data_IF_995190063983
#
_entry.id   IF_995190063983
#
_cell.length_a   1.000
_cell.length_b   1.000
_cell.length_c   1.000
_cell.angle_alpha   90.00
_cell.angle_beta   90.00
_cell.angle_gamma   90.00
#
_symmetry.space_group_name_H-M   'P 1'
#
loop_
_entity.id
_entity.type
_entity.pdbx_description
1 polymer ?
#
# COMPACT_ATOMS: atom_id res chain seq x y z
N UNK A 1 31.50 14.23 -49.51
CA UNK A 1 30.93 13.32 -49.01
C UNK A 1 30.51 13.03 -47.18
N UNK A 2 32.09 13.30 -46.70
CA UNK A 2 31.92 13.21 -45.40
C UNK A 2 31.10 13.77 -44.77
N UNK A 3 30.99 15.41 -44.75
CA UNK A 3 29.90 15.94 -44.07
C UNK A 3 28.79 15.38 -44.39
N UNK A 4 28.11 15.07 -45.27
CA UNK A 4 27.02 14.81 -45.17
C UNK A 4 26.47 13.21 -44.50
N UNK A 5 27.16 12.43 -44.16
CA UNK A 5 27.83 10.91 -43.87
C UNK A 5 27.42 11.42 -41.98
N UNK A 6 28.43 12.60 -41.67
CA UNK A 6 28.79 13.11 -40.02
C UNK A 6 27.26 13.64 -39.71
N UNK A 7 26.48 14.65 -40.42
CA UNK A 7 25.15 15.30 -40.47
C UNK A 7 24.10 14.22 -39.97
N UNK A 8 24.44 13.11 -41.21
CA UNK A 8 23.09 11.67 -40.73
C UNK A 8 23.40 11.02 -39.30
N UNK A 9 25.06 11.17 -39.11
CA UNK A 9 25.20 10.42 -38.23
C UNK A 9 24.47 10.96 -36.83
N UNK A 10 24.61 12.30 -36.44
CA UNK A 10 24.34 13.19 -35.46
C UNK A 10 22.82 13.13 -35.12
N UNK A 11 21.77 13.27 -36.23
CA UNK A 11 20.64 13.51 -36.41
C UNK A 11 20.27 11.84 -35.81
N UNK A 12 20.73 11.20 -36.26
CA UNK A 12 20.49 9.30 -35.65
C UNK A 12 21.13 9.37 -34.31
N UNK A 13 21.87 10.08 -33.67
CA UNK A 13 22.20 10.16 -32.33
C UNK A 13 21.25 10.63 -31.41
N UNK A 14 20.77 12.03 -31.96
CA UNK A 14 19.90 12.76 -30.93
C UNK A 14 18.52 12.20 -31.21
N UNK A 15 18.23 11.05 -32.00
CA UNK A 15 17.00 10.33 -32.28
C UNK A 15 16.46 9.75 -30.73
N UNK A 16 17.78 8.65 -30.82
CA UNK A 16 18.65 7.47 -29.75
C UNK A 16 18.55 8.25 -28.58
N UNK A 17 18.62 9.39 -28.30
CA UNK A 17 19.02 9.86 -27.19
C UNK A 17 17.27 10.79 -26.93
N UNK A 18 16.99 10.91 -27.55
CA UNK A 18 15.49 11.47 -27.57
C UNK A 18 14.47 10.20 -27.10
N UNK A 19 14.50 9.65 -27.95
CA UNK A 19 13.69 7.96 -27.62
C UNK A 19 14.13 7.38 -26.35
N UNK A 20 15.54 7.56 -25.90
CA UNK A 20 15.95 7.14 -24.74
C UNK A 20 15.14 7.94 -23.10
N UNK A 21 15.15 9.29 -23.23
CA UNK A 21 14.68 10.00 -22.32
C UNK A 21 13.18 9.56 -22.44
N UNK A 22 12.26 9.40 -23.26
CA UNK A 22 11.22 9.29 -23.48
C UNK A 22 10.51 7.99 -23.07
N UNK A 23 11.45 6.58 -23.57
CA UNK A 23 11.36 5.44 -22.54
C UNK A 23 11.54 5.38 -21.36
N UNK A 24 12.53 6.75 -20.70
CA UNK A 24 12.46 6.57 -19.30
C UNK A 24 11.58 7.11 -18.50
N UNK A 25 10.73 8.10 -19.08
CA UNK A 25 9.94 8.90 -18.27
C UNK A 25 8.79 8.63 -17.47
N UNK A 26 8.68 7.49 -17.73
CA UNK A 26 7.11 6.52 -16.98
C UNK A 26 7.59 5.30 -16.37
N UNK A 27 8.51 5.72 -15.41
CA UNK A 27 8.37 4.34 -14.36
C UNK A 27 7.34 4.68 -13.65
N UNK A 28 6.44 3.36 -13.75
CA UNK A 28 4.60 3.96 -12.58
C UNK A 28 5.79 3.33 -10.77
N UNK A 29 5.36 4.64 -10.49
CA UNK A 29 5.95 4.77 -8.93
C UNK A 29 4.87 3.37 -7.93
N UNK A 30 5.29 2.83 -7.60
CA UNK A 30 4.85 2.33 -6.86
C UNK A 30 3.86 3.03 -5.10
N UNK A 31 2.74 2.91 -5.17
CA UNK A 31 2.11 3.70 -4.61
C UNK A 31 0.69 3.68 -4.03
N UNK A 32 -0.04 3.85 -3.37
CA UNK A 32 -1.67 4.43 -2.70
C UNK A 32 -2.32 5.25 -3.73
N UNK A 33 -2.73 5.33 -4.17
CA UNK A 33 -4.01 6.68 -4.96
C UNK A 33 -4.03 7.96 -3.66
N UNK A 34 -4.10 7.56 -2.61
CA UNK A 34 -4.45 8.50 -1.42
C UNK A 34 -3.33 8.34 -0.23
N UNK A 35 -2.70 9.53 0.14
CA UNK A 35 -1.97 9.25 1.34
C UNK A 35 -2.33 8.53 2.75
N UNK A 36 -1.75 8.47 3.16
CA UNK A 36 -2.55 8.05 5.21
C UNK A 36 -2.79 9.21 5.40
N UNK A 37 -4.08 9.14 6.27
CA UNK A 37 -4.44 10.64 6.77
C UNK A 37 -6.38 9.97 7.23
N UNK A 38 -6.59 11.56 7.78
CA UNK A 38 -8.02 11.35 8.18
C UNK A 38 -8.86 11.74 6.94
N UNK A 39 -10.12 11.62 6.53
CA UNK A 39 -10.82 11.33 5.53
C UNK A 39 -12.66 11.54 6.43
N UNK A 40 -13.59 12.47 5.68
CA UNK A 40 -15.08 12.76 6.21
C UNK A 40 -15.24 11.58 6.27
N UNK A 41 -15.52 11.24 4.68
CA UNK A 41 -16.35 10.21 3.60
C UNK A 41 -15.45 9.10 3.43
N UNK A 42 -16.01 7.97 3.31
CA UNK A 42 -15.66 6.65 2.84
C UNK A 42 -15.00 7.04 1.33
N UNK A 43 -13.86 6.16 0.70
CA UNK A 43 -13.37 6.35 -0.74
C UNK A 43 -12.92 4.97 -0.95
N UNK A 44 -12.89 5.21 -2.81
CA UNK A 44 -11.86 4.45 -2.81
C UNK A 44 -10.24 4.27 -3.20
N UNK A 45 -9.78 3.67 -2.91
CA UNK A 45 -8.83 3.22 -3.04
C UNK A 45 -7.87 2.53 -4.41
N UNK A 46 -6.75 3.01 -5.02
CA UNK A 46 -6.22 2.24 -6.26
C UNK A 46 -4.78 2.17 -5.48
N UNK A 47 -4.64 1.43 -6.07
CA UNK A 47 -2.79 0.40 -6.16
C UNK A 47 -2.04 0.85 -6.97
N UNK A 48 -1.14 1.83 -7.42
CA UNK A 48 0.03 1.82 -8.93
C UNK A 48 1.46 1.14 -8.09
N UNK A 49 1.62 0.41 -9.55
CA UNK A 49 2.85 -0.66 -9.18
C UNK A 49 3.03 -0.79 -10.57
N UNK A 50 4.05 -1.16 -10.75
CA UNK A 50 5.05 -1.48 -12.16
C UNK A 50 5.04 -3.02 -12.40
N UNK A 51 4.68 -3.59 -12.08
CA UNK A 51 3.75 -5.11 -12.20
C UNK A 51 2.44 -5.15 -11.95
N UNK A 52 1.90 -6.29 -12.14
CA UNK A 52 0.66 -6.67 -12.38
C UNK A 52 0.30 -7.48 -10.79
N UNK A 53 1.73 -8.72 -10.43
CA UNK A 53 1.85 -9.15 -9.66
C UNK A 53 1.57 -8.45 -7.81
N UNK A 54 0.56 -8.10 -7.50
CA UNK A 54 0.68 -7.30 -6.44
C UNK A 54 -0.38 -7.53 -5.61
N UNK A 55 0.39 -7.83 -4.13
CA UNK A 55 -0.95 -8.32 -3.14
C UNK A 55 -0.78 -7.08 -2.11
N UNK A 56 -2.14 -7.17 -1.58
CA UNK A 56 -2.29 -6.40 -0.21
C UNK A 56 -2.94 -6.80 1.42
N UNK A 57 -2.79 -6.31 1.97
CA UNK A 57 -3.42 -6.31 3.53
C UNK A 57 -4.68 -5.48 4.08
N UNK A 58 -5.35 -5.47 4.65
CA UNK A 58 -6.23 -4.59 5.68
C UNK A 58 -6.52 -4.42 6.81
N UNK A 59 -5.30 -5.12 7.17
CA UNK A 59 -5.38 -5.66 8.47
C UNK A 59 -3.83 -5.00 9.14
N UNK A 60 -2.97 -4.82 8.43
CA UNK A 60 -1.37 -4.23 8.66
C UNK A 60 -0.46 -5.19 9.10
N UNK A 61 -1.02 -7.06 8.39
CA UNK A 61 -0.26 -7.89 8.12
C UNK A 61 0.43 -7.42 7.09
N UNK A 62 2.04 -8.34 7.29
CA UNK A 62 2.38 -8.35 6.31
C UNK A 62 2.47 -9.35 5.12
N UNK A 63 2.31 -8.67 3.60
CA UNK A 63 1.26 -8.83 2.26
C UNK A 63 2.67 -9.86 1.44
N UNK A 64 1.92 -11.11 1.61
CA UNK A 64 3.06 -11.85 0.75
C UNK A 64 2.02 -12.51 -0.87
N UNK A 65 2.40 -13.60 -1.28
CA UNK A 65 1.53 -14.11 -2.58
C UNK A 65 0.29 -14.78 -2.07
N UNK A 66 -0.19 -15.72 -0.99
CA UNK A 66 -1.24 -15.62 -0.19
C UNK A 66 -2.44 -14.89 0.40
N UNK A 67 -1.73 -13.32 0.30
CA UNK A 67 -2.85 -12.15 0.22
C UNK A 67 -3.27 -11.86 -0.33
N UNK A 68 -4.77 -11.04 -0.08
CA UNK A 68 -5.70 -10.48 -1.46
C UNK A 68 -4.90 -9.88 -2.48
N UNK A 69 -5.04 -10.71 -3.99
CA UNK A 69 -4.45 -10.34 -5.00
C UNK A 69 -4.95 -8.93 -5.60
N UNK A 70 -4.44 -7.52 -5.54
CA UNK A 70 -5.07 -7.01 -6.42
C UNK A 70 -5.25 -6.59 -7.91
N UNK A 71 -6.41 -6.83 -8.29
CA UNK A 71 -7.10 -6.68 -9.95
C UNK A 71 -7.04 -5.97 -10.74
N UNK A 72 -6.81 -4.21 -9.59
CA UNK A 72 -6.99 -3.49 -10.46
C UNK A 72 -8.84 -3.13 -10.13
N UNK A 73 -8.90 -3.82 -9.18
CA UNK A 73 -10.60 -2.94 -8.77
C UNK A 73 -9.90 -2.42 -7.48
N UNK A 74 -11.23 -1.72 -7.30
CA UNK A 74 -10.43 -0.25 -6.33
C UNK A 74 -11.65 -0.74 -5.15
N UNK A 75 -10.34 -0.58 -4.03
CA UNK A 75 -10.26 -1.50 -2.36
C UNK A 75 -11.49 -0.15 -1.77
N UNK A 76 -12.50 -0.37 -1.29
CA UNK A 76 -13.15 0.43 -0.39
C UNK A 76 -12.47 0.74 0.77
N UNK A 77 -12.61 2.05 1.41
CA UNK A 77 -12.16 2.11 2.79
C UNK A 77 -13.08 2.93 3.01
N UNK A 78 -13.43 2.48 4.28
CA UNK A 78 -14.30 3.29 5.20
C UNK A 78 -14.37 3.35 6.86
N UNK A 79 -15.12 3.61 7.60
CA UNK A 79 -15.10 3.44 9.02
C UNK A 79 -14.76 1.89 9.38
N UNK A 80 -13.38 1.34 9.90
CA UNK A 80 -13.24 0.25 10.10
C UNK A 80 -13.77 0.13 11.91
N UNK A 81 -14.61 1.08 12.53
CA UNK A 81 -15.23 1.08 14.09
C UNK A 81 -16.21 -0.18 13.69
N UNK A 82 -16.82 -0.09 12.83
CA UNK A 82 -17.76 -1.21 12.64
C UNK A 82 -17.40 -2.71 12.28
N UNK A 83 -16.52 -2.56 12.53
CA UNK A 83 -15.44 -4.16 11.77
C UNK A 83 -15.71 -5.41 13.97
N UNK A 84 -14.68 -6.27 13.41
CA UNK A 84 -14.35 -6.73 14.66
C UNK A 84 -13.88 -6.54 15.81
N UNK A 85 -13.39 -6.60 17.12
CA UNK A 85 -12.56 -6.34 17.44
C UNK A 85 -11.36 -7.42 17.47
N UNK A 86 -10.47 -7.65 16.18
CA UNK A 86 -9.58 -9.12 16.09
C UNK A 86 -7.74 -8.69 15.95
N UNK A 87 -7.23 -7.61 16.73
CA UNK A 87 -6.23 -7.29 16.91
C UNK A 87 -5.57 -7.76 18.27
N UNK A 88 -6.27 -7.58 19.36
CA UNK A 88 -6.49 -8.14 20.73
C UNK A 88 -6.91 -9.06 20.56
N UNK A 89 -6.91 -10.03 19.82
CA UNK A 89 -7.28 -11.65 19.78
C UNK A 89 -5.92 -12.24 19.48
N UNK A 90 -4.71 -11.09 18.87
CA UNK A 90 -3.30 -11.71 18.02
C UNK A 90 -2.53 -12.31 19.36
N UNK A 91 -2.40 -13.61 19.09
CA UNK A 91 -1.30 -13.96 19.95
C UNK A 91 -0.05 -14.01 19.78
N UNK A 92 0.51 -13.64 18.22
CA UNK A 92 1.64 -13.41 17.67
C UNK A 92 2.32 -11.61 18.27
N UNK A 93 1.31 -10.77 18.99
CA UNK A 93 1.43 -9.50 19.45
C UNK A 93 2.10 -9.70 20.71
N UNK A 94 2.00 -11.04 21.39
CA UNK A 94 2.23 -11.04 22.94
C UNK A 94 3.47 -11.90 22.89
N UNK A 95 4.80 -11.47 22.95
CA UNK A 95 5.68 -12.03 23.29
C UNK A 95 6.51 -11.66 24.80
N UNK A 96 5.47 -10.85 25.23
CA UNK A 96 5.78 -10.43 26.90
C UNK A 96 4.76 -11.56 27.80
N UNK A 97 4.07 -11.19 27.27
CA UNK A 97 2.68 -12.04 27.60
C UNK A 97 2.58 -13.58 28.15
N UNK A 98 3.76 -14.15 27.31
CA UNK A 98 3.91 -15.59 27.46
C UNK A 98 5.07 -16.23 28.71
N UNK A 99 5.64 -15.08 29.09
CA UNK A 99 6.55 -14.93 30.50
C UNK A 99 5.91 -14.32 31.79
N UNK A 100 4.41 -13.55 31.57
CA UNK A 100 3.90 -12.92 32.68
C UNK A 100 2.13 -13.08 32.14
N UNK A 101 1.54 -14.21 32.36
CA UNK A 101 0.56 -14.31 31.65
C UNK A 101 -0.63 -13.17 32.64
N UNK A 102 -0.22 -13.06 33.84
CA UNK A 102 -0.98 -12.25 34.75
C UNK A 102 -1.11 -10.83 34.40
N UNK A 103 -0.06 -10.64 33.64
CA UNK A 103 0.00 -8.88 33.60
C UNK A 103 -1.19 -8.36 31.95
N UNK A 104 -1.62 -9.63 31.10
CA UNK A 104 -2.06 -9.68 30.10
C UNK A 104 -3.67 -9.63 30.83
N UNK A 105 -4.70 -8.19 30.42
CA UNK A 105 -5.69 -8.51 30.06
C UNK A 105 -6.01 -8.47 28.61
N UNK A 106 -6.08 -9.79 27.89
CA UNK A 106 -5.91 -10.41 26.82
C UNK A 106 -7.79 -9.99 26.30
N UNK A 107 -8.70 -9.36 27.20
CA UNK A 107 -10.18 -9.32 26.75
C UNK A 107 -10.21 -8.25 25.46
N UNK A 108 -10.61 -8.88 24.74
CA UNK A 108 -11.08 -8.32 23.69
C UNK A 108 -12.30 -7.06 24.26
N UNK A 109 -12.31 -6.12 23.44
CA UNK A 109 -13.48 -5.52 24.32
C UNK A 109 -14.37 -5.73 23.31
N UNK A 110 -15.61 -5.88 24.31
CA UNK A 110 -17.17 -6.05 23.92
C UNK A 110 -17.78 -5.03 23.40
N UNK A 111 -17.32 -4.39 23.78
CA UNK A 111 -17.54 -2.80 22.41
C UNK A 111 -17.05 -2.03 21.50
N UNK A 112 -17.87 -1.72 20.36
CA UNK A 112 -16.74 -1.53 19.29
C UNK A 112 -15.73 -0.34 20.05
N UNK A 113 -14.38 -0.55 19.36
CA UNK A 113 -13.82 0.86 19.67
C UNK A 113 -13.41 1.28 18.13
N UNK A 114 -12.86 2.63 18.19
CA UNK A 114 -12.59 2.98 17.23
C UNK A 114 -11.04 2.47 16.59
N UNK A 115 -11.27 2.29 15.08
CA UNK A 115 -10.77 1.66 14.21
C UNK A 115 -10.08 2.43 13.05
N UNK A 116 -8.98 2.50 12.97
CA UNK A 116 -8.26 2.48 11.78
C UNK A 116 -8.26 1.41 10.43
N UNK A 117 -7.85 1.68 9.34
CA UNK A 117 -7.70 1.10 8.47
C UNK A 117 -6.09 0.50 7.94
N UNK A 118 -5.20 -0.20 8.27
CA UNK A 118 -4.21 -0.29 7.62
C UNK A 118 -3.68 -1.30 6.69
N UNK A 119 -3.35 -0.80 5.30
CA UNK A 119 -3.35 -1.16 4.42
C UNK A 119 -2.16 -1.44 4.25
N UNK A 120 -1.37 -2.56 3.41
CA UNK A 120 0.44 -2.67 3.22
C UNK A 120 0.01 -3.28 2.00
N UNK A 121 1.09 -3.32 1.46
CA UNK A 121 0.91 -3.79 -0.01
C UNK A 121 2.42 -4.06 -0.62
N UNK A 122 2.84 -5.12 -1.42
CA UNK A 122 3.93 -5.73 -2.00
C UNK A 122 3.65 -5.83 -3.59
N UNK A 123 4.58 -5.97 -4.39
CA UNK A 123 4.51 -6.45 -5.43
C UNK A 123 5.61 -7.13 -5.46
N UNK A 124 5.64 -8.09 -6.74
CA UNK A 124 6.51 -9.23 -7.54
C UNK A 124 6.91 -8.95 -9.00
N UNK A 125 8.16 -8.50 -8.99
CA UNK A 125 8.85 -8.12 -10.73
C UNK A 125 8.77 -9.40 -11.23
N UNK A 126 9.01 -9.11 -12.69
CA UNK A 126 9.09 -10.55 -13.53
C UNK A 126 9.88 -11.93 -13.22
N UNK A 127 11.09 -11.56 -12.71
CA UNK A 127 11.84 -12.24 -11.90
C UNK A 127 11.34 -13.14 -10.92
N UNK A 128 10.60 -12.26 -9.79
CA UNK A 128 9.59 -13.06 -8.89
C UNK A 128 10.24 -12.40 -7.26
N UNK A 129 11.44 -11.24 -7.80
CA UNK A 129 11.47 -10.89 -6.50
C UNK A 129 10.65 -9.70 -5.86
N UNK A 130 10.62 -9.87 -4.48
CA UNK A 130 9.62 -9.28 -3.73
C UNK A 130 10.04 -7.72 -3.41
N UNK A 131 9.24 -6.15 -3.51
CA UNK A 131 9.36 -5.24 -3.69
C UNK A 131 9.34 -4.79 -1.65
N UNK A 132 9.80 -3.67 -1.91
CA UNK A 132 10.13 -3.26 -0.25
C UNK A 132 8.17 -2.77 -0.35
N UNK A 133 7.70 -3.31 1.09
CA UNK A 133 6.40 -2.89 1.62
C UNK A 133 5.86 -1.37 1.73
N UNK A 134 4.82 -1.05 0.98
CA UNK A 134 4.39 0.10 1.32
C UNK A 134 3.14 0.13 2.22
N UNK A 135 2.66 0.82 3.26
CA UNK A 135 1.89 0.93 4.01
C UNK A 135 1.25 2.26 4.17
N UNK A 136 -0.07 2.61 4.51
CA UNK A 136 -0.67 3.51 4.71
C UNK A 136 -1.89 3.35 5.84
N UNK A 137 -1.89 4.30 6.91
CA UNK A 137 -3.26 4.39 7.46
C UNK A 137 -4.39 4.78 7.30
N UNK A 138 -5.46 4.76 7.30
CA UNK A 138 -6.50 5.30 6.87
C UNK A 138 -7.77 5.31 8.25
N UNK A 139 -8.35 7.11 9.03
CA UNK A 139 -9.27 7.25 9.47
C UNK A 139 -10.37 7.97 8.78
N UNK A 140 -11.08 7.18 8.81
CA UNK A 140 -12.33 7.66 7.64
C UNK A 140 -13.77 7.87 9.00
N UNK A 141 -14.17 9.05 9.06
CA UNK A 141 -15.29 9.52 9.74
C UNK A 141 -14.90 10.07 11.14
N UNK A 142 -13.76 9.80 11.64
CA UNK A 142 -13.31 10.28 12.88
C UNK A 142 -13.54 11.80 13.33
N UNK A 143 -13.46 12.86 12.39
CA UNK A 143 -13.80 14.11 12.87
C UNK A 143 -15.24 14.36 13.25
N UNK A 144 -16.29 13.28 13.13
CA UNK A 144 -17.85 13.36 13.29
C UNK A 144 -17.66 12.57 14.81
N UNK A 145 -17.11 11.96 15.72
CA UNK A 145 -16.85 11.22 16.44
C UNK A 145 -16.17 12.19 17.71
N UNK A 146 -17.21 11.53 19.05
CA UNK A 146 -17.01 12.95 20.29
C UNK A 146 -15.81 12.22 20.80
N UNK A 147 -14.72 13.01 20.82
CA UNK A 147 -13.54 12.86 21.87
C UNK A 147 -12.49 13.50 20.50
N UNK A 148 -12.51 13.45 19.79
CA UNK A 148 -11.13 13.74 18.33
C UNK A 148 -11.78 15.17 18.32
N UNK A 149 -12.09 15.89 18.34
CA UNK A 149 -12.36 17.52 17.73
C UNK A 149 -11.77 18.45 19.21
#
# INVERSE_FOLDING_TARGET
MARKRFAVFLVLLSVLTLTGVLLYGHAVRFAFSRPSGFYDEPFLLEIQAPSREVYYTLDGSEPDRTSLQYTKKKIPVGDASENENTLSAREDLDSYGQDHPEMIDTQIPEEKVDKCTVIKAVYYDAAGNKSETICASYFVGFQHKTGYG
#
